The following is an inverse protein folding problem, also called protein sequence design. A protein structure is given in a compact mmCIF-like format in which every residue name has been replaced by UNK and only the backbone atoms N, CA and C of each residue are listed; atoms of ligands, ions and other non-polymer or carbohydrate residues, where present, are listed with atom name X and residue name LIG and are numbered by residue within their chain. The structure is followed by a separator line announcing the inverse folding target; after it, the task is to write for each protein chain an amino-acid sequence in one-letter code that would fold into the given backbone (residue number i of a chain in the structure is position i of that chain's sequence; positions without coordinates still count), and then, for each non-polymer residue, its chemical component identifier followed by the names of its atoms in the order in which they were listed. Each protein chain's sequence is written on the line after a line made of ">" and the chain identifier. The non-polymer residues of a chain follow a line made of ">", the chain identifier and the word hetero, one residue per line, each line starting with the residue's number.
data_IF_978943847113
#
_entry.id   IF_978943847113
#
_cell.length_a   1.000
_cell.length_b   1.000
_cell.length_c   1.000
_cell.angle_alpha   90.00
_cell.angle_beta   90.00
_cell.angle_gamma   90.00
#
_symmetry.space_group_name_H-M   'P 1'
#
loop_
_entity.id
_entity.type
_entity.pdbx_description
1 polymer ?
#
# COMPACT_ATOMS: atom_id res chain seq x y z
N UNK A 1 -60.92 -32.61 -35.21
CA UNK A 1 -59.73 -31.91 -34.80
C UNK A 1 -60.01 -31.45 -33.30
N UNK A 2 -58.90 -31.92 -32.84
CA UNK A 2 -58.50 -31.89 -31.08
C UNK A 2 -57.39 -30.61 -31.10
N UNK A 3 -57.53 -29.82 -30.62
CA UNK A 3 -56.35 -28.51 -30.09
C UNK A 3 -55.66 -28.87 -29.03
N UNK A 4 -54.83 -29.47 -29.00
CA UNK A 4 -53.61 -29.63 -27.96
C UNK A 4 -53.57 -27.53 -26.97
N UNK A 5 -53.15 -27.85 -26.02
CA UNK A 5 -52.85 -26.68 -25.15
C UNK A 5 -51.39 -26.21 -25.22
N UNK A 6 -50.83 -25.44 -25.83
CA UNK A 6 -49.52 -25.30 -25.61
C UNK A 6 -48.65 -24.32 -24.25
N UNK A 7 -48.45 -25.41 -23.32
CA UNK A 7 -48.25 -25.26 -22.06
C UNK A 7 -46.67 -24.59 -22.49
N UNK A 8 -46.99 -23.30 -22.34
CA UNK A 8 -45.50 -22.05 -22.61
C UNK A 8 -44.58 -22.12 -21.13
N UNK A 9 -43.34 -22.95 -20.69
CA UNK A 9 -43.00 -22.96 -19.84
C UNK A 9 -42.12 -21.90 -19.48
N UNK A 10 -42.63 -20.67 -18.96
CA UNK A 10 -41.23 -19.77 -18.28
C UNK A 10 -40.56 -20.09 -17.77
N UNK A 11 -39.32 -20.32 -18.35
CA UNK A 11 -38.07 -20.34 -17.63
C UNK A 11 -37.00 -18.86 -17.00
N UNK A 12 -37.35 -19.10 -15.69
CA UNK A 12 -36.93 -18.04 -15.45
C UNK A 12 -35.09 -18.01 -15.21
N UNK A 13 -34.73 -17.57 -16.14
CA UNK A 13 -33.47 -17.09 -16.03
C UNK A 13 -32.73 -16.59 -15.05
N UNK A 14 -32.11 -16.95 -14.32
CA UNK A 14 -31.33 -17.06 -13.04
C UNK A 14 -30.87 -15.52 -13.05
N UNK A 15 -31.59 -14.54 -12.35
CA UNK A 15 -30.78 -13.25 -12.19
C UNK A 15 -29.42 -13.20 -11.38
N UNK A 16 -28.59 -13.45 -12.07
CA UNK A 16 -27.08 -13.14 -11.37
C UNK A 16 -27.09 -11.86 -10.77
N UNK A 17 -26.63 -12.04 -9.32
CA UNK A 17 -26.72 -10.87 -8.67
C UNK A 17 -25.49 -10.30 -8.78
N UNK A 18 -25.43 -9.07 -9.08
CA UNK A 18 -24.26 -7.88 -9.44
C UNK A 18 -23.49 -8.02 -8.28
N UNK A 19 -22.30 -7.95 -8.48
CA UNK A 19 -21.34 -7.81 -7.85
C UNK A 19 -20.33 -6.32 -7.02
N UNK A 20 -20.57 -5.95 -6.20
CA UNK A 20 -19.47 -4.45 -6.05
C UNK A 20 -18.21 -5.19 -5.60
N UNK A 21 -17.64 -4.09 -6.21
CA UNK A 21 -16.06 -4.12 -6.63
C UNK A 21 -15.41 -3.25 -6.26
N UNK A 22 -14.64 -3.34 -4.74
CA UNK A 22 -14.26 -2.54 -4.02
C UNK A 22 -12.82 -2.39 -4.49
N UNK A 23 -11.89 -1.48 -4.92
CA UNK A 23 -10.50 -1.18 -4.99
C UNK A 23 -9.76 -0.61 -4.23
N UNK A 24 -8.42 -0.75 -4.06
CA UNK A 24 -7.42 -0.39 -3.13
C UNK A 24 -6.11 0.15 -4.00
N UNK A 25 -5.31 1.36 -3.11
CA UNK A 25 -4.30 1.83 -3.54
C UNK A 25 -3.54 0.69 -3.20
N UNK A 26 -1.85 0.68 -3.99
CA UNK A 26 -0.33 0.17 -3.92
C UNK A 26 0.20 0.97 -2.28
N UNK A 27 -0.58 0.69 -1.28
CA UNK A 27 -0.19 1.12 -0.17
C UNK A 27 -0.60 -0.21 1.08
N UNK A 28 -0.17 0.19 2.13
CA UNK A 28 -0.46 -0.70 3.40
C UNK A 28 -2.06 0.03 4.09
N UNK A 29 -2.26 0.81 4.38
CA UNK A 29 -3.46 1.34 4.80
C UNK A 29 -4.43 1.03 3.65
N UNK A 30 -4.25 1.36 2.24
CA UNK A 30 -5.07 1.73 1.55
C UNK A 30 -5.73 -0.15 1.46
N UNK A 31 -5.06 -0.95 1.35
CA UNK A 31 -5.26 -2.57 1.76
C UNK A 31 -5.91 -2.86 2.64
N UNK A 32 -5.98 -2.71 4.05
CA UNK A 32 -6.15 -2.59 4.89
C UNK A 32 -7.54 -2.10 4.74
N UNK A 33 -8.04 -0.76 4.44
CA UNK A 33 -9.30 -0.36 4.23
C UNK A 33 -10.13 -0.75 3.39
N UNK A 34 -9.79 -1.24 2.03
CA UNK A 34 -10.16 -2.42 1.17
C UNK A 34 -10.88 -3.16 1.54
N UNK A 35 -10.26 -4.28 2.64
CA UNK A 35 -10.35 -5.48 3.30
C UNK A 35 -11.71 -5.17 4.35
N UNK A 36 -11.15 -3.32 5.22
CA UNK A 36 -12.25 -3.23 6.02
C UNK A 36 -13.57 -2.98 4.80
N UNK A 37 -13.79 -2.64 4.53
CA UNK A 37 -15.01 -2.46 3.61
C UNK A 37 -15.65 -3.70 3.09
N UNK A 38 -14.56 -4.62 2.36
CA UNK A 38 -15.10 -5.88 1.90
C UNK A 38 -15.92 -6.63 3.34
N UNK A 39 -15.06 -6.50 4.53
CA UNK A 39 -15.79 -7.32 5.47
C UNK A 39 -17.41 -6.86 5.57
N UNK A 40 -17.25 -5.25 6.12
CA UNK A 40 -18.24 -4.77 6.04
C UNK A 40 -19.65 -5.10 5.33
N UNK A 41 -19.23 -5.82 3.97
CA UNK A 41 -20.52 -5.83 3.29
C UNK A 41 -20.95 -7.17 3.01
N UNK A 42 -19.15 -8.13 3.66
CA UNK A 42 -19.85 -9.71 3.83
C UNK A 42 -21.21 -10.37 3.95
N UNK A 43 -21.53 -11.27 3.08
CA UNK A 43 -23.33 -11.59 3.60
C UNK A 43 -24.31 -11.00 3.18
N UNK A 44 -24.13 -9.59 2.57
CA UNK A 44 -25.07 -8.67 2.02
C UNK A 44 -25.00 -8.85 0.73
N UNK A 45 -23.79 -8.71 0.16
CA UNK A 45 -23.86 -8.58 -1.47
C UNK A 45 -22.29 -9.77 -2.06
N UNK A 46 -22.41 -10.10 -3.05
CA UNK A 46 -21.58 -10.43 -3.56
C UNK A 46 -20.51 -9.20 -3.63
N UNK A 47 -19.26 -9.69 -3.03
CA UNK A 47 -18.48 -8.67 -3.35
C UNK A 47 -16.79 -8.98 -3.95
N UNK A 48 -16.30 -8.04 -4.77
CA UNK A 48 -15.02 -8.75 -4.90
C UNK A 48 -14.06 -7.48 -4.54
N UNK A 49 -12.83 -7.85 -3.95
CA UNK A 49 -11.79 -6.38 -3.46
C UNK A 49 -10.63 -6.71 -4.72
N UNK A 50 -11.00 -5.70 -5.42
CA UNK A 50 -9.47 -5.55 -6.36
C UNK A 50 -7.91 -4.78 -5.55
N UNK A 51 -7.18 -5.46 -5.33
CA UNK A 51 -5.96 -4.83 -4.39
C UNK A 51 -5.49 -4.38 -4.66
N UNK A 52 -4.47 -2.87 -5.01
CA UNK A 52 -3.36 -2.51 -5.62
C UNK A 52 -3.27 -2.41 -6.77
N UNK A 53 -4.07 -1.67 -7.29
CA UNK A 53 -4.64 -1.05 -8.54
C UNK A 53 -3.32 -0.07 -9.48
N UNK A 54 -3.08 0.85 -8.33
CA UNK A 54 -2.02 1.41 -8.62
C UNK A 54 -1.96 2.61 -7.70
N UNK A 55 -1.29 3.64 -8.10
CA UNK A 55 -1.59 4.98 -7.65
C UNK A 55 -3.08 5.42 -7.90
N UNK A 56 -3.18 6.85 -7.65
CA UNK A 56 -4.26 7.71 -7.48
C UNK A 56 -5.14 7.54 -8.71
N UNK A 57 -4.26 7.97 -9.73
CA UNK A 57 -4.44 7.81 -11.21
C UNK A 57 -5.16 7.02 -11.91
N UNK A 58 -4.58 5.36 -11.56
CA UNK A 58 -5.22 4.50 -12.18
C UNK A 58 -5.92 3.91 -11.57
N UNK A 59 -6.38 4.05 -10.34
CA UNK A 59 -7.76 3.30 -9.51
C UNK A 59 -8.60 4.74 -9.52
N UNK A 60 -8.72 5.46 -9.38
CA UNK A 60 -9.79 6.83 -10.32
C UNK A 60 -10.17 6.00 -11.79
N UNK A 61 -9.63 5.94 -12.41
CA UNK A 61 -9.42 5.50 -14.03
C UNK A 61 -10.32 4.69 -13.96
N UNK A 62 -10.02 3.34 -13.11
CA UNK A 62 -11.12 2.25 -13.01
C UNK A 62 -12.11 2.85 -12.54
N UNK A 63 -12.45 3.56 -11.28
CA UNK A 63 -13.66 3.68 -10.60
C UNK A 63 -14.69 4.30 -12.03
N UNK A 64 -13.68 5.03 -12.52
CA UNK A 64 -14.80 6.00 -13.42
C UNK A 64 -15.36 5.36 -14.65
N UNK A 65 -14.27 4.18 -15.32
CA UNK A 65 -14.69 3.19 -16.27
C UNK A 65 -15.29 1.72 -15.92
N UNK A 66 -15.84 2.06 -14.54
CA UNK A 66 -16.86 1.08 -14.01
C UNK A 66 -16.11 -0.35 -13.82
N UNK A 67 -14.60 -0.18 -13.66
CA UNK A 67 -14.03 -1.76 -13.29
C UNK A 67 -14.10 -1.72 -11.61
N UNK A 68 -14.18 -0.71 -11.00
CA UNK A 68 -14.51 -0.68 -9.91
C UNK A 68 -15.75 0.08 -9.28
N UNK A 69 -16.63 -0.15 -8.64
CA UNK A 69 -17.74 0.66 -7.64
C UNK A 69 -17.37 2.15 -6.82
N UNK A 70 -16.53 1.41 -6.15
CA UNK A 70 -16.18 2.29 -4.90
C UNK A 70 -14.72 2.25 -4.30
N UNK A 71 -13.53 2.73 -3.69
CA UNK A 71 -12.55 2.55 -3.11
C UNK A 71 -12.41 3.73 -1.73
N UNK A 72 -11.47 3.61 -0.94
CA UNK A 72 -10.77 4.75 0.03
C UNK A 72 -9.95 5.53 -0.78
N UNK A 73 -10.53 6.72 0.07
CA UNK A 73 -10.01 7.92 -0.58
C UNK A 73 -9.67 9.20 0.33
N UNK A 74 -8.78 10.08 0.10
CA UNK A 74 -8.12 11.11 0.71
C UNK A 74 -8.66 12.95 0.43
N UNK A 75 -8.87 13.65 1.15
CA UNK A 75 -9.82 14.95 0.51
C UNK A 75 -8.60 15.17 -0.15
N UNK A 76 -7.55 15.49 0.58
CA UNK A 76 -6.40 15.94 -0.14
C UNK A 76 -5.71 16.04 -1.73
N UNK A 77 -5.97 14.70 -1.82
CA UNK A 77 -5.37 13.65 -2.85
C UNK A 77 -6.96 13.83 -3.68
N UNK A 78 -7.98 14.07 -3.45
CA UNK A 78 -9.62 14.25 -4.60
C UNK A 78 -9.07 15.67 -4.94
N UNK A 79 -9.15 16.87 -4.27
CA UNK A 79 -8.52 18.02 -4.19
C UNK A 79 -7.21 18.43 -5.62
N UNK A 80 -6.27 17.81 -5.05
CA UNK A 80 -5.12 18.21 -5.29
C UNK A 80 -4.53 17.38 -7.04
N UNK A 81 -5.11 15.75 -6.62
CA UNK A 81 -4.72 15.23 -8.03
C UNK A 81 -5.58 15.14 -9.11
N UNK A 82 -7.26 15.05 -8.05
CA UNK A 82 -8.21 14.26 -8.64
C UNK A 82 -8.85 15.57 -9.56
N UNK A 83 -8.96 16.97 -9.17
CA UNK A 83 -9.75 18.18 -9.59
C UNK A 83 -8.87 19.00 -9.59
N UNK A 84 -7.97 19.05 -9.13
CA UNK A 84 -6.88 20.09 -9.90
C UNK A 84 -7.34 21.35 -8.55
N UNK A 85 -7.91 21.54 -8.11
CA UNK A 85 -7.93 22.36 -6.80
C UNK A 85 -6.89 22.72 -5.72
N UNK A 86 -6.65 24.22 -5.57
CA UNK A 86 -6.08 24.80 -4.50
C UNK A 86 -7.21 24.74 -3.32
N UNK A 87 -6.22 24.54 -1.96
CA UNK A 87 -7.23 24.98 -0.93
C UNK A 87 -7.06 23.54 -0.29
N UNK A 88 -8.57 23.67 0.78
CA UNK A 88 -9.07 22.21 1.38
C UNK A 88 -10.58 22.35 0.86
N UNK A 89 -11.33 21.60 0.20
CA UNK A 89 -12.16 22.22 0.05
C UNK A 89 -13.22 21.36 0.87
N UNK A 90 -14.83 22.00 1.17
CA UNK A 90 -15.75 20.69 2.00
C UNK A 90 -16.28 19.87 0.62
N UNK A 91 -16.99 18.90 2.13
CA UNK A 91 -17.04 17.96 0.61
C UNK A 91 -18.35 18.56 -0.02
N UNK A 92 -18.93 19.23 0.32
CA UNK A 92 -20.40 19.87 -0.21
C UNK A 92 -19.46 20.19 -2.15
N UNK A 93 -18.23 20.94 -1.58
CA UNK A 93 -17.83 21.38 -3.12
C UNK A 93 -17.15 20.17 -3.73
N UNK A 94 -16.45 19.24 -3.22
CA UNK A 94 -15.98 17.80 -3.66
C UNK A 94 -17.17 17.26 -4.18
N UNK A 95 -18.41 17.08 -4.28
CA UNK A 95 -19.02 16.72 -4.48
C UNK A 95 -19.99 17.37 -5.62
N UNK A 96 -19.90 18.64 -5.36
CA UNK A 96 -20.50 19.57 -6.81
C UNK A 96 -19.43 19.43 -8.18
N UNK A 97 -18.23 19.04 -7.89
CA UNK A 97 -17.15 19.05 -8.76
C UNK A 97 -17.33 17.58 -9.26
N UNK A 98 -17.81 16.58 -8.39
CA UNK A 98 -17.35 15.09 -9.30
C UNK A 98 -18.62 14.79 -9.58
N UNK A 99 -19.60 15.24 -9.33
CA UNK A 99 -21.21 14.96 -9.73
C UNK A 99 -21.67 15.13 -11.25
N UNK A 100 -20.88 15.72 -12.29
CA UNK A 100 -21.28 15.70 -13.68
C UNK A 100 -20.04 14.56 -14.09
N UNK A 101 -19.34 13.94 -13.04
CA UNK A 101 -18.65 12.61 -13.67
C UNK A 101 -19.50 11.08 -13.21
N UNK A 102 -20.81 11.49 -12.78
CA UNK A 102 -21.07 10.06 -11.80
C UNK A 102 -20.63 9.70 -10.59
N UNK A 103 -19.45 10.63 -9.91
CA UNK A 103 -18.95 10.00 -8.61
C UNK A 103 -19.24 11.16 -7.81
N UNK A 104 -19.29 10.58 -6.27
CA UNK A 104 -19.36 11.20 -4.90
C UNK A 104 -18.48 10.97 -4.27
N UNK A 105 -18.23 11.43 -3.19
CA UNK A 105 -17.54 11.55 -1.61
C UNK A 105 -18.46 11.31 -0.78
N UNK A 106 -18.06 10.44 0.45
CA UNK A 106 -19.46 10.11 1.60
C UNK A 106 -18.53 9.38 2.60
N UNK A 107 -19.23 8.94 3.51
CA UNK A 107 -18.55 8.25 4.75
C UNK A 107 -17.32 8.61 5.10
N UNK A 108 -17.31 9.69 5.92
CA UNK A 108 -15.78 9.68 6.54
C UNK A 108 -15.83 8.44 7.57
N UNK A 109 -14.26 8.09 7.42
CA UNK A 109 -14.07 7.06 7.97
C UNK A 109 -13.27 7.24 9.55
N UNK A 110 -12.92 8.43 9.74
CA UNK A 110 -12.74 8.87 10.84
C UNK A 110 -11.42 8.91 11.72
N UNK A 111 -10.76 9.22 10.60
CA UNK A 111 -9.00 9.97 10.84
C UNK A 111 -8.56 10.47 9.55
N UNK A 112 -7.82 11.47 10.15
CA UNK A 112 -6.83 12.03 8.56
C UNK A 112 -5.39 11.57 8.86
N UNK A 113 -4.82 11.52 7.51
CA UNK A 113 -3.60 10.91 7.20
C UNK A 113 -2.50 12.10 6.91
N UNK A 114 -2.82 13.24 7.60
CA UNK A 114 -1.95 14.49 7.14
C UNK A 114 -0.26 14.09 7.59
N UNK A 115 0.68 15.10 7.44
CA UNK A 115 1.62 15.49 8.21
C UNK A 115 1.18 15.46 9.41
N UNK A 116 2.34 15.23 10.47
CA UNK A 116 2.02 15.36 11.87
C UNK A 116 3.47 15.73 12.56
N UNK A 117 3.58 16.15 13.72
CA UNK A 117 5.25 16.09 14.28
C UNK A 117 4.32 14.85 15.58
N UNK A 118 5.12 14.21 15.74
CA UNK A 118 5.13 12.99 16.91
C UNK A 118 6.59 13.38 17.75
N UNK A 119 6.48 13.05 18.88
CA UNK A 119 6.98 12.96 19.52
C UNK A 119 7.07 11.86 21.01
N UNK A 120 8.22 11.52 21.53
CA UNK A 120 8.16 10.30 22.31
C UNK A 120 7.01 10.81 23.66
N UNK A 121 6.31 9.47 23.85
CA UNK A 121 4.94 9.87 24.95
C UNK A 121 5.43 10.43 26.22
N UNK A 122 6.33 9.47 26.80
CA UNK A 122 6.98 9.86 28.02
C UNK A 122 7.69 11.41 28.18
N UNK A 123 8.14 11.52 26.91
CA UNK A 123 9.12 13.01 27.00
C UNK A 123 7.46 13.93 26.76
N UNK A 124 6.22 13.81 26.12
CA UNK A 124 4.91 14.63 26.08
C UNK A 124 4.52 14.89 27.23
N UNK A 125 4.48 13.72 28.04
CA UNK A 125 3.96 13.78 29.28
C UNK A 125 4.62 14.96 30.57
N UNK A 126 5.93 14.41 30.62
CA UNK A 126 6.79 14.90 31.54
C UNK A 126 6.93 16.55 31.49
N UNK A 127 6.72 16.82 29.95
CA UNK A 127 6.80 18.86 29.25
C UNK A 127 5.80 19.32 29.11
N UNK A 128 4.58 18.16 29.53
CA UNK A 128 3.01 18.69 29.48
C UNK A 128 2.47 19.10 27.97
N UNK A 129 3.63 18.33 26.64
CA UNK A 129 3.04 19.23 25.21
C UNK A 129 1.98 18.33 24.64
N UNK A 130 1.29 18.98 24.22
CA UNK A 130 0.18 18.18 23.51
C UNK A 130 -0.24 19.01 22.18
N UNK A 131 -0.04 19.95 21.74
CA UNK A 131 -0.02 20.77 20.56
C UNK A 131 1.06 21.42 19.56
N UNK A 132 1.11 21.81 18.63
CA UNK A 132 2.17 22.35 17.86
C UNK A 132 2.84 23.98 18.88
N UNK A 133 1.31 24.52 19.07
CA UNK A 133 1.69 25.70 19.58
C UNK A 133 2.36 25.24 21.42
N UNK A 134 2.11 23.92 21.68
CA UNK A 134 2.72 23.87 23.30
C UNK A 134 4.61 23.42 23.06
N UNK A 135 4.79 22.43 21.45
CA UNK A 135 5.92 22.49 21.35
C UNK A 135 7.01 23.70 20.76
N UNK A 136 5.81 24.68 20.14
CA UNK A 136 7.03 25.87 20.05
C UNK A 136 6.98 26.83 21.44
N UNK A 137 6.96 26.19 22.43
CA UNK A 137 8.02 26.82 23.77
C UNK A 137 8.86 26.44 24.07
N UNK A 138 9.43 25.16 23.30
CA UNK A 138 10.31 24.43 23.59
C UNK A 138 11.42 24.52 22.44
N UNK A 139 12.11 25.30 22.52
CA UNK A 139 13.00 25.70 21.20
C UNK A 139 14.86 24.83 21.56
N UNK A 140 14.67 24.19 22.88
CA UNK A 140 15.79 23.28 22.68
C UNK A 140 15.42 21.63 22.56
N UNK A 141 14.45 21.75 22.22
CA UNK A 141 14.29 20.13 21.42
C UNK A 141 14.99 19.83 20.33
N UNK A 142 15.42 18.47 20.44
CA UNK A 142 16.45 18.35 19.13
C UNK A 142 14.86 17.17 18.12
N UNK A 143 15.57 18.29 16.35
CA UNK A 143 14.07 17.28 15.49
C UNK A 143 15.12 16.48 14.76
N UNK A 144 14.33 15.06 14.20
CA UNK A 144 14.73 14.27 13.69
C UNK A 144 13.37 14.28 12.43
N UNK A 145 14.32 14.42 11.14
CA UNK A 145 13.69 15.07 9.91
C UNK A 145 14.06 13.68 8.73
N UNK A 146 12.68 13.93 7.54
CA UNK A 146 13.11 12.94 6.52
C UNK A 146 13.62 13.68 5.59
N UNK A 147 14.46 13.28 4.78
CA UNK A 147 15.26 14.21 2.94
C UNK A 147 14.05 14.84 2.63
N UNK A 148 12.95 13.50 2.46
CA UNK A 148 11.46 13.72 1.33
C UNK A 148 10.83 15.37 2.07
N UNK A 149 10.80 15.38 3.38
CA UNK A 149 10.07 16.65 3.84
C UNK A 149 11.11 17.63 3.73
N UNK A 150 12.25 17.63 3.64
CA UNK A 150 13.61 18.58 3.84
C UNK A 150 12.96 19.47 2.22
N UNK A 151 12.86 18.86 1.42
CA UNK A 151 12.72 19.54 -0.06
C UNK A 151 11.38 19.65 -0.56
N UNK A 152 10.21 19.70 0.25
CA UNK A 152 8.57 20.34 0.52
C UNK A 152 8.44 21.36 0.51
N UNK A 153 7.53 22.24 -0.31
CA UNK A 153 7.41 23.16 -0.29
C UNK A 153 6.21 23.94 0.76
N UNK A 154 4.92 22.85 1.29
CA UNK A 154 4.54 22.44 2.65
C UNK A 154 5.26 21.95 3.42
N UNK A 155 6.46 21.17 3.33
CA UNK A 155 7.78 21.00 4.46
C UNK A 155 8.36 21.72 4.65
N UNK A 156 9.78 21.70 5.00
CA UNK A 156 10.66 22.40 6.25
C UNK A 156 10.46 23.66 5.98
N UNK A 157 9.95 25.01 5.22
CA UNK A 157 10.23 25.87 5.12
C UNK A 157 9.26 26.58 6.34
N UNK A 158 8.18 25.61 6.86
CA UNK A 158 7.21 26.12 7.60
C UNK A 158 7.03 24.95 9.31
N UNK A 159 7.50 23.51 9.12
CA UNK A 159 7.39 23.51 10.72
C UNK A 159 8.51 22.02 11.44
N UNK A 160 8.97 21.49 11.86
CA UNK A 160 10.18 20.93 11.53
C UNK A 160 9.53 18.81 12.60
N UNK A 161 9.64 18.15 11.33
CA UNK A 161 9.31 16.73 11.79
C UNK A 161 7.87 16.42 11.23
N UNK A 162 7.88 15.41 9.98
CA UNK A 162 6.29 14.92 9.88
C UNK A 162 6.33 13.24 10.21
N UNK A 163 5.48 12.44 10.53
CA UNK A 163 5.00 11.30 10.47
C UNK A 163 4.02 11.60 9.55
N UNK A 164 3.42 10.86 8.88
CA UNK A 164 1.68 10.12 8.64
C UNK A 164 1.08 10.19 9.94
N UNK A 165 -0.10 10.52 10.81
CA UNK A 165 -0.59 10.48 11.72
C UNK A 165 -1.24 9.42 11.91
N UNK A 166 -0.76 8.36 10.72
CA UNK A 166 -1.45 7.34 11.15
C UNK A 166 -0.12 5.83 10.49
N UNK A 167 1.32 6.58 10.30
CA UNK A 167 2.50 5.47 10.69
C UNK A 167 2.66 4.66 11.53
N UNK A 168 2.75 3.73 11.19
CA UNK A 168 2.63 2.27 11.94
C UNK A 168 3.96 2.32 12.70
N UNK A 169 4.92 3.46 12.52
CA UNK A 169 6.03 3.69 13.36
C UNK A 169 5.77 4.08 14.86
N UNK A 170 4.71 4.86 14.41
CA UNK A 170 4.17 5.64 15.95
C UNK A 170 3.72 4.54 17.18
N UNK A 171 3.45 3.49 17.00
CA UNK A 171 3.19 2.74 17.53
C UNK A 171 4.55 2.10 18.08
N UNK A 172 5.01 1.71 17.03
CA UNK A 172 6.21 1.08 17.14
C UNK A 172 7.35 1.80 18.66
N UNK A 173 7.20 3.47 17.98
CA UNK A 173 8.12 3.74 18.93
C UNK A 173 7.45 4.56 20.31
N UNK A 174 6.57 4.02 20.42
CA UNK A 174 5.84 4.95 21.59
C UNK A 174 5.71 6.34 21.23
N UNK A 175 5.42 7.09 19.81
CA UNK A 175 4.99 8.43 19.88
C UNK A 175 3.80 8.58 20.26
N UNK A 176 3.64 9.94 20.48
CA UNK A 176 2.57 11.02 20.54
C UNK A 176 2.71 11.63 19.15
N UNK A 177 1.62 11.72 18.37
CA UNK A 177 0.68 12.64 17.41
C UNK A 177 0.77 13.76 18.32
N UNK A 178 1.31 15.25 18.05
CA UNK A 178 0.22 15.97 18.48
C UNK A 178 -0.77 16.45 17.58
N UNK A 179 -1.31 17.64 18.06
CA UNK A 179 -2.37 18.11 17.59
C UNK A 179 -1.85 19.12 16.80
N UNK A 180 -2.67 19.45 15.64
CA UNK A 180 -2.14 20.74 14.77
C UNK A 180 -3.29 21.60 15.06
N UNK A 181 -2.84 22.32 16.36
CA UNK A 181 -4.40 23.25 16.48
C UNK A 181 -4.45 24.60 15.73
N UNK A 182 -3.20 24.43 14.85
CA UNK A 182 -2.80 25.87 13.98
C UNK A 182 -3.44 25.63 12.32
N UNK A 183 -3.83 24.58 12.49
CA UNK A 183 -3.82 24.44 11.21
C UNK A 183 -3.29 24.07 10.22
N UNK A 184 -1.96 23.95 10.01
CA UNK A 184 -0.98 24.14 9.51
C UNK A 184 -0.53 23.19 8.22
N UNK A 185 -0.66 21.66 8.51
CA UNK A 185 -1.18 21.16 7.55
C UNK A 185 -2.11 20.62 7.21
N UNK A 186 -2.55 20.54 5.61
CA UNK A 186 -3.42 19.84 4.76
C UNK A 186 -4.45 18.88 5.41
N UNK A 187 -5.58 18.84 5.02
CA UNK A 187 -6.19 17.50 5.34
C UNK A 187 -6.43 16.42 4.50
N UNK A 188 -5.91 15.23 5.01
CA UNK A 188 -5.97 14.14 4.19
C UNK A 188 -6.85 13.77 4.67
N UNK A 189 -8.39 13.64 5.21
CA UNK A 189 -9.79 13.30 5.74
C UNK A 189 -10.07 11.69 4.91
N UNK A 190 -10.09 10.67 5.40
CA UNK A 190 -9.96 9.15 4.84
C UNK A 190 -11.58 9.36 4.50
N UNK A 191 -11.94 9.25 3.38
CA UNK A 191 -13.18 8.56 2.66
C UNK A 191 -13.53 7.57 2.01
N UNK A 192 -15.10 7.48 1.59
CA UNK A 192 -15.05 6.49 0.55
C UNK A 192 -15.87 7.71 -0.59
N UNK A 193 -14.58 7.66 -1.78
CA UNK A 193 -15.09 7.69 -3.13
C UNK A 193 -15.64 6.77 -3.85
N UNK A 194 -17.18 7.29 -4.53
CA UNK A 194 -17.87 6.22 -5.13
C UNK A 194 -18.40 6.24 -6.07
N UNK A 195 -19.20 5.57 -7.38
CA UNK A 195 -20.32 6.07 -8.10
C UNK A 195 -21.18 6.06 -7.95
N UNK A 196 -22.52 7.32 -8.06
CA UNK A 196 -23.46 7.39 -7.06
C UNK A 196 -24.38 6.56 -7.72
N UNK A 197 -24.39 5.47 -8.40
CA UNK A 197 -25.44 4.74 -8.92
C UNK A 197 -25.38 3.33 -7.55
N UNK A 198 -24.15 3.26 -6.74
CA UNK A 198 -23.95 2.59 -5.78
C UNK A 198 -25.04 2.28 -4.82
N UNK A 199 -25.46 3.51 -4.13
CA UNK A 199 -26.34 3.51 -3.01
C UNK A 199 -27.46 2.52 -3.85
N UNK A 200 -28.12 3.02 -4.72
CA UNK A 200 -29.21 2.48 -5.70
C UNK A 200 -29.19 0.69 -6.33
N UNK A 201 -27.84 0.75 -6.60
CA UNK A 201 -27.55 -0.63 -6.98
C UNK A 201 -26.96 -1.80 -5.79
N UNK A 202 -26.93 -1.33 -5.06
CA UNK A 202 -26.31 -2.12 -3.48
C UNK A 202 -27.10 -1.45 -2.01
N UNK A 203 -28.22 -1.39 -2.22
CA UNK A 203 -28.70 -0.64 -0.87
C UNK A 203 -28.63 -0.74 0.13
N UNK A 204 -28.39 -2.53 0.81
CA UNK A 204 -28.11 -2.78 2.02
C UNK A 204 -26.32 -3.05 2.25
N UNK A 205 -25.88 -2.73 1.39
CA UNK A 205 -24.14 -2.67 1.27
C UNK A 205 -23.94 -1.21 1.57
N UNK A 206 -24.89 -0.18 1.38
CA UNK A 206 -24.02 0.98 1.33
C UNK A 206 -24.62 1.62 2.67
N UNK A 207 -25.40 1.20 2.78
CA UNK A 207 -26.33 1.13 4.45
C UNK A 207 -25.28 0.47 5.53
N UNK A 208 -24.49 -0.61 5.26
CA UNK A 208 -23.19 -1.49 6.17
C UNK A 208 -22.04 -0.11 6.00
N UNK A 209 -21.80 0.09 5.15
CA UNK A 209 -20.82 1.45 4.82
C UNK A 209 -20.70 2.71 5.15
N UNK A 210 -22.26 3.12 5.35
CA UNK A 210 -22.57 4.13 6.45
C UNK A 210 -22.14 4.04 7.64
N UNK A 211 -22.89 2.81 7.42
CA UNK A 211 -22.27 2.67 9.73
C UNK A 211 -20.84 2.31 9.70
N UNK A 212 -19.81 2.65 8.75
CA UNK A 212 -18.60 2.56 8.85
C UNK A 212 -17.98 4.51 9.59
N UNK A 213 -18.79 5.54 9.41
CA UNK A 213 -18.72 6.76 9.44
C UNK A 213 -17.93 6.90 11.20
N UNK A 214 -16.98 7.21 11.06
CA UNK A 214 -16.22 7.80 12.24
C UNK A 214 -15.65 6.65 13.39
N UNK A 215 -16.05 5.31 12.31
CA UNK A 215 -15.56 4.22 13.59
C UNK A 215 -13.69 3.81 13.27
N UNK A 216 -13.11 4.20 12.42
CA UNK A 216 -11.95 4.00 12.53
C UNK A 216 -11.04 5.08 12.53
N UNK A 217 -10.73 5.20 13.95
CA UNK A 217 -10.43 6.68 14.32
C UNK A 217 -8.56 6.76 14.10
N UNK A 218 -7.63 7.51 14.09
CA UNK A 218 -6.37 7.31 14.04
C UNK A 218 -5.76 6.32 14.70
N UNK A 219 -6.33 5.97 16.20
CA UNK A 219 -5.23 4.82 16.82
C UNK A 219 -5.64 3.62 16.36
N UNK A 220 -6.72 3.07 15.63
CA UNK A 220 -7.55 2.05 14.92
C UNK A 220 -6.53 1.77 13.95
N UNK A 221 -6.38 3.22 13.57
CA UNK A 221 -5.79 2.64 11.79
C UNK A 221 -4.12 2.37 12.13
N UNK A 222 -3.51 3.16 12.97
CA UNK A 222 -1.89 3.01 13.14
C UNK A 222 -1.83 1.52 14.15
N UNK A 223 -2.73 1.20 14.65
CA UNK A 223 -3.33 -0.19 15.00
C UNK A 223 -2.97 -1.44 13.99
N UNK A 224 -3.55 -1.21 13.27
CA UNK A 224 -3.97 -1.90 11.94
C UNK A 224 -2.84 -2.11 10.85
N UNK A 225 -2.30 -0.46 10.68
CA UNK A 225 -1.09 -0.45 9.93
C UNK A 225 -0.01 -1.15 10.95
N UNK A 226 0.74 -0.97 11.72
CA UNK A 226 1.17 -1.64 12.89
C UNK A 226 1.15 -3.20 12.59
N UNK A 227 -0.16 -4.24 12.78
CA UNK A 227 0.01 -5.45 12.52
C UNK A 227 0.33 -5.94 10.60
N UNK A 228 0.15 -5.46 10.32
CA UNK A 228 0.52 -5.72 9.13
C UNK A 228 2.15 -5.19 8.77
N UNK A 229 2.39 -4.03 8.82
CA UNK A 229 4.01 -3.74 8.36
C UNK A 229 5.10 -3.88 9.40
N UNK A 230 4.64 -4.16 10.92
CA UNK A 230 5.51 -4.72 11.77
C UNK A 230 5.52 -6.30 12.62
N UNK A 231 4.43 -6.80 12.49
CA UNK A 231 3.80 -7.85 13.36
C UNK A 231 4.04 -9.28 11.95
N UNK A 232 3.70 -8.65 10.26
CA UNK A 232 3.60 -9.24 9.30
C UNK A 232 2.11 -9.73 9.25
N UNK A 233 1.06 -9.35 10.10
CA UNK A 233 0.21 -10.03 9.72
C UNK A 233 -0.73 -9.93 7.84
N UNK A 234 -1.27 -10.76 7.70
CA UNK A 234 -2.29 -10.42 6.47
C UNK A 234 -3.47 -9.14 6.66
N UNK A 235 -3.48 -8.46 5.17
CA UNK A 235 -4.86 -7.22 5.22
C UNK A 235 -5.27 -7.60 5.63
N UNK A 236 -6.26 -8.71 5.90
CA UNK A 236 -7.77 -8.98 5.99
C UNK A 236 -7.28 -9.29 7.99
N UNK A 237 -6.24 -9.71 8.05
CA UNK A 237 -5.83 -10.29 9.64
C UNK A 237 -6.10 -8.79 10.72
N UNK A 238 -5.09 -7.79 9.92
CA UNK A 238 -5.04 -6.84 10.22
C UNK A 238 -6.47 -5.89 10.32
N UNK A 239 -7.17 -5.63 9.51
CA UNK A 239 -8.63 -5.48 9.39
C UNK A 239 -9.73 -5.77 10.20
N UNK A 240 -8.98 -7.36 10.92
CA UNK A 240 -9.89 -7.63 11.87
C UNK A 240 -9.49 -6.67 13.07
N UNK A 241 -8.64 -6.24 13.63
CA UNK A 241 -8.49 -5.33 14.42
C UNK A 241 -9.37 -4.13 14.61
N UNK A 242 -9.82 -3.99 13.79
CA UNK A 242 -11.36 -2.54 14.10
C UNK A 242 -12.30 -3.12 14.88
N UNK A 243 -12.70 -4.76 14.84
CA UNK A 243 -13.53 -4.91 16.22
C UNK A 243 -13.20 -5.01 17.63
N UNK A 244 -11.47 -4.99 17.51
CA UNK A 244 -10.84 -5.26 18.73
C UNK A 244 -10.76 -4.10 19.55
N UNK A 245 -10.90 -3.86 21.03
CA UNK A 245 -10.90 -3.35 21.84
C UNK A 245 -9.70 -3.10 22.98
N UNK A 246 -8.91 -4.00 22.38
CA UNK A 246 -7.51 -4.12 22.87
C UNK A 246 -6.71 -3.38 22.91
N UNK A 247 -6.59 -2.90 24.36
CA UNK A 247 -5.14 -1.21 24.48
C UNK A 247 -3.79 -1.74 23.97
N UNK A 248 -3.37 -1.31 23.00
CA UNK A 248 -1.93 -1.45 22.91
C UNK A 248 -1.07 -1.43 23.63
N UNK A 249 -0.30 -2.59 23.52
CA UNK A 249 0.64 -2.93 24.22
C UNK A 249 1.62 -2.02 24.36
N UNK A 250 2.32 -1.52 25.52
CA UNK A 250 3.51 -0.82 25.36
C UNK A 250 4.56 -1.14 24.70
N UNK A 251 5.14 -0.96 23.90
CA UNK A 251 6.50 -1.03 23.01
C UNK A 251 7.52 -0.87 23.96
N UNK A 252 7.80 -1.81 24.96
CA UNK A 252 9.18 -1.96 25.75
C UNK A 252 10.27 -1.27 25.17
N UNK A 253 10.74 -0.32 25.11
CA UNK A 253 12.41 -0.16 25.06
C UNK A 253 13.24 -0.92 24.33
N UNK A 254 13.09 -0.98 23.33
CA UNK A 254 14.23 -2.19 22.81
C UNK A 254 15.70 -1.46 22.75
N UNK A 255 16.70 -1.54 23.16
CA UNK A 255 17.87 -1.09 22.92
C UNK A 255 18.09 -1.52 21.04
N UNK A 256 18.75 -0.36 20.84
CA UNK A 256 19.21 -0.39 19.23
C UNK A 256 19.66 -2.02 19.49
N UNK A 257 20.80 -2.39 19.84
CA UNK A 257 21.17 -3.43 19.70
C UNK A 257 20.42 -4.84 19.74
N UNK A 258 19.05 -4.39 20.36
CA UNK A 258 17.82 -5.54 20.95
C UNK A 258 16.60 -5.20 19.61
N UNK A 259 17.28 -4.50 19.05
CA UNK A 259 15.95 -4.25 17.53
C UNK A 259 16.88 -4.50 16.54
N UNK A 260 18.17 -4.54 16.27
CA UNK A 260 18.94 -5.16 15.21
C UNK A 260 19.07 -6.36 15.19
N UNK A 261 19.60 -7.20 16.46
CA UNK A 261 19.75 -8.53 16.60
C UNK A 261 17.95 -8.84 17.42
N UNK A 262 17.13 -8.68 17.06
CA UNK A 262 15.71 -8.89 17.23
C UNK A 262 15.73 -10.62 17.10
N UNK A 263 14.44 -11.18 17.91
CA UNK A 263 14.26 -12.40 17.88
C UNK A 263 14.04 -12.91 16.47
N UNK A 264 13.33 -12.25 15.91
CA UNK A 264 13.76 -12.48 14.21
C UNK A 264 14.71 -12.18 12.88
N UNK A 265 15.94 -12.06 13.99
CA UNK A 265 16.79 -11.54 12.88
C UNK A 265 17.47 -13.01 12.39
N UNK A 266 18.14 -14.06 13.09
CA UNK A 266 18.24 -15.41 12.78
C UNK A 266 17.64 -15.42 11.86
N UNK A 267 15.99 -15.59 12.24
CA UNK A 267 15.11 -16.26 10.99
C UNK A 267 15.13 -15.76 9.77
N UNK A 268 14.92 -14.12 9.94
CA UNK A 268 15.13 -13.18 9.02
C UNK A 268 16.61 -13.23 7.90
N UNK A 269 17.70 -13.67 8.50
CA UNK A 269 18.98 -13.73 8.37
C UNK A 269 19.03 -15.02 7.24
N UNK A 270 18.04 -16.28 8.05
CA UNK A 270 18.10 -17.85 7.35
C UNK A 270 17.12 -17.37 6.11
N UNK A 271 16.05 -17.04 5.94
CA UNK A 271 15.36 -16.81 4.98
C UNK A 271 15.77 -15.72 4.07
N UNK A 272 16.76 -15.04 4.25
CA UNK A 272 17.55 -14.08 3.50
C UNK A 272 18.71 -15.12 2.92
N UNK A 273 19.48 -15.74 3.79
CA UNK A 273 20.48 -16.50 3.14
C UNK A 273 19.72 -17.84 2.32
N UNK A 274 18.79 -18.16 2.75
CA UNK A 274 18.13 -18.95 1.64
C UNK A 274 17.47 -18.75 0.50
N UNK A 275 17.18 -17.81 0.04
CA UNK A 275 16.50 -17.14 -0.55
C UNK A 275 18.27 -16.70 -1.80
N UNK A 276 19.08 -16.35 -1.33
CA UNK A 276 20.57 -16.20 -2.06
C UNK A 276 20.89 -17.15 -2.63
N UNK A 277 20.88 -18.03 -1.60
CA UNK A 277 21.54 -19.36 -2.16
C UNK A 277 20.65 -20.04 -3.41
N UNK A 278 19.67 -19.95 -2.78
CA UNK A 278 18.33 -20.50 -4.18
C UNK A 278 18.44 -20.36 -5.50
N UNK A 279 18.62 -18.85 -5.71
CA UNK A 279 18.50 -17.61 -6.81
C UNK A 279 20.05 -17.97 -7.03
N UNK A 280 21.06 -17.76 -6.16
CA UNK A 280 22.42 -17.63 -7.00
C UNK A 280 22.93 -19.69 -7.58
N UNK A 281 22.26 -20.75 -6.86
CA UNK A 281 22.50 -22.05 -7.35
C UNK A 281 21.55 -22.43 -9.20
N UNK A 282 20.37 -21.40 -9.03
CA UNK A 282 19.69 -21.03 -10.47
C UNK A 282 20.35 -20.63 -11.13
N UNK A 283 21.05 -19.48 -10.68
CA UNK A 283 21.86 -18.60 -12.07
C UNK A 283 23.09 -19.75 -12.12
N UNK A 284 23.34 -20.14 -11.37
CA UNK A 284 24.90 -20.86 -11.83
C UNK A 284 24.47 -22.07 -12.64
N UNK A 285 23.36 -23.07 -12.41
CA UNK A 285 22.73 -23.96 -13.17
C UNK A 285 22.19 -23.48 -14.55
N UNK A 286 22.01 -22.25 -14.93
CA UNK A 286 21.27 -21.30 -15.98
C UNK A 286 22.79 -21.02 -16.79
N UNK A 287 23.74 -20.12 -15.85
CA UNK A 287 24.62 -19.30 -16.74
C UNK A 287 25.70 -20.33 -17.26
N UNK A 288 26.18 -21.15 -16.31
CA UNK A 288 27.06 -21.82 -16.26
C UNK A 288 27.16 -22.72 -18.02
N UNK A 289 26.37 -22.82 -18.24
CA UNK A 289 25.83 -24.18 -19.47
C UNK A 289 25.98 -22.67 -20.88
N UNK A 290 25.18 -21.02 -20.53
CA UNK A 290 24.88 -20.72 -21.17
C UNK A 290 26.60 -19.53 -21.76
N UNK A 291 27.56 -19.29 -20.70
CA UNK A 291 28.60 -19.21 -20.57
C UNK A 291 29.95 -20.22 -21.38
N UNK A 292 29.29 -21.22 -21.42
CA UNK A 292 30.13 -22.40 -22.03
C UNK A 292 29.94 -22.35 -23.66
N UNK A 293 28.67 -21.94 -23.52
CA UNK A 293 28.05 -21.79 -25.25
C UNK A 293 29.02 -20.66 -26.09
N UNK A 294 29.26 -19.44 -24.90
CA UNK A 294 29.27 -18.46 -25.40
C UNK A 294 30.78 -18.82 -25.90
N UNK A 295 31.32 -19.33 -24.81
CA UNK A 295 33.27 -19.72 -25.16
C UNK A 295 33.66 -20.52 -26.31
N UNK A 296 32.60 -21.73 -26.53
CA UNK A 296 33.05 -22.16 -27.77
C UNK A 296 32.45 -22.22 -29.09
N UNK A 297 31.64 -21.04 -29.16
CA UNK A 297 30.68 -20.68 -30.17
C UNK A 297 30.89 -18.97 -30.31
N UNK A 298 31.37 -18.67 -30.96
CA UNK A 298 32.76 -16.94 -31.11
C UNK A 298 31.14 -16.39 -31.45
N UNK A 299 30.28 -16.85 -32.79
CA UNK A 299 29.02 -16.10 -33.20
C UNK A 299 28.28 -16.24 -32.62
N UNK A 300 28.23 -16.80 -31.16
CA UNK A 300 27.26 -16.99 -30.38
C UNK A 300 27.22 -16.03 -28.85
N UNK A 301 28.11 -15.69 -28.72
CA UNK A 301 29.41 -14.72 -27.42
C UNK A 301 28.61 -13.32 -27.49
N UNK A 302 28.59 -12.77 -28.31
CA UNK A 302 28.14 -11.31 -28.20
C UNK A 302 26.42 -11.29 -28.85
N UNK A 303 25.95 -12.21 -28.98
CA UNK A 303 23.98 -12.14 -28.74
C UNK A 303 24.04 -12.81 -27.03
N UNK A 304 24.67 -13.73 -26.88
CA UNK A 304 24.23 -14.28 -25.41
C UNK A 304 24.93 -13.12 -24.19
N UNK A 305 25.73 -12.60 -24.24
CA UNK A 305 26.41 -11.22 -23.33
C UNK A 305 25.49 -9.81 -23.30
N UNK A 306 24.98 -10.21 -24.65
CA UNK A 306 24.18 -8.84 -24.72
C UNK A 306 22.62 -9.23 -24.17
N UNK A 307 22.11 -10.25 -24.14
CA UNK A 307 20.72 -10.27 -23.88
C UNK A 307 20.88 -10.48 -22.47
N UNK A 308 21.67 -11.14 -22.20
CA UNK A 308 21.91 -11.29 -20.26
C UNK A 308 22.39 -9.81 -19.82
N UNK A 309 23.32 -8.84 -20.44
CA UNK A 309 23.31 -7.58 -20.20
C UNK A 309 22.32 -6.79 -20.43
N UNK A 310 21.67 -6.51 -20.96
CA UNK A 310 20.36 -5.91 -21.05
C UNK A 310 19.61 -5.65 -19.94
N UNK A 311 19.55 -7.13 -19.15
CA UNK A 311 18.72 -7.19 -17.93
C UNK A 311 19.16 -6.03 -16.85
N UNK A 312 20.80 -6.09 -16.66
CA UNK A 312 21.17 -5.02 -15.93
C UNK A 312 21.15 -3.58 -16.26
N UNK A 313 20.89 -3.19 -16.81
CA UNK A 313 20.39 -1.54 -17.54
C UNK A 313 18.90 -1.35 -17.05
N UNK A 314 18.19 -2.66 -16.83
CA UNK A 314 16.69 -1.85 -16.01
C UNK A 314 17.20 -1.89 -14.27
N UNK A 315 16.77 -0.91 -13.85
CA UNK A 315 17.49 0.06 -12.40
C UNK A 315 16.63 -1.21 -11.62
N UNK A 316 17.44 -1.78 -10.13
CA UNK A 316 16.43 -2.96 -9.42
C UNK A 316 15.08 -2.87 -9.50
N UNK A 317 15.21 -1.60 -8.66
CA UNK A 317 13.66 -1.17 -8.21
C UNK A 317 12.79 -1.20 -9.46
N UNK A 318 12.89 -0.43 -10.46
CA UNK A 318 12.04 -0.61 -11.58
C UNK A 318 11.51 -2.57 -12.16
N UNK A 319 13.04 -2.83 -12.10
CA UNK A 319 12.85 -4.61 -12.38
C UNK A 319 12.08 -5.24 -11.90
N UNK A 320 11.91 -4.80 -10.07
CA UNK A 320 11.54 -5.46 -8.87
C UNK A 320 10.03 -5.07 -8.92
N UNK A 321 9.01 -3.55 -9.70
CA UNK A 321 7.95 -2.94 -9.46
C UNK A 321 7.40 -3.61 -10.57
N UNK A 322 8.26 -4.10 -12.15
CA UNK A 322 7.24 -4.96 -12.88
C UNK A 322 7.12 -6.30 -12.44
N UNK A 323 7.98 -7.24 -12.45
CA UNK A 323 7.78 -8.43 -11.51
C UNK A 323 6.66 -8.77 -10.84
N UNK A 324 6.66 -7.87 -10.02
CA UNK A 324 5.22 -8.03 -8.80
C UNK A 324 4.28 -7.60 -9.52
N UNK A 325 4.16 -6.62 -10.62
CA UNK A 325 3.08 -6.17 -11.63
C UNK A 325 2.51 -7.26 -12.34
N UNK A 326 3.50 -8.47 -12.74
CA UNK A 326 3.18 -9.47 -13.42
C UNK A 326 3.30 -10.95 -12.48
N UNK A 327 3.58 -10.90 -11.58
CA UNK A 327 3.49 -12.25 -10.73
C UNK A 327 2.48 -11.94 -9.85
N UNK A 328 1.56 -10.60 -9.70
CA UNK A 328 0.67 -10.15 -8.74
C UNK A 328 1.20 -10.48 -7.53
N UNK A 329 2.30 -10.83 -6.96
CA UNK A 329 2.82 -10.68 -5.83
C UNK A 329 3.81 -10.09 -4.82
N UNK A 330 4.01 -9.81 -3.86
CA UNK A 330 4.96 -9.30 -3.62
C UNK A 330 5.84 -10.24 -2.22
N UNK A 331 7.03 -10.31 -2.95
CA UNK A 331 8.13 -10.99 -1.61
C UNK A 331 9.04 -11.98 -1.78
N UNK A 332 8.52 -12.92 -1.91
CA UNK A 332 10.17 -14.12 -2.36
C UNK A 332 10.46 -14.39 -3.98
N UNK A 333 9.23 -14.73 -4.42
CA UNK A 333 8.91 -15.27 -5.94
C UNK A 333 9.79 -14.26 -7.01
N UNK A 334 9.34 -12.52 -6.79
CA UNK A 334 9.91 -11.25 -7.34
C UNK A 334 11.62 -11.08 -7.00
N UNK A 335 11.42 -11.85 -5.77
CA UNK A 335 13.07 -11.35 -5.38
C UNK A 335 14.22 -12.55 -5.87
N UNK A 336 13.58 -13.90 -5.82
CA UNK A 336 14.00 -14.89 -6.31
C UNK A 336 14.52 -14.50 -7.98
N UNK A 337 13.49 -14.44 -8.94
CA UNK A 337 13.49 -13.81 -10.30
C UNK A 337 14.63 -12.89 -10.31
N UNK A 338 14.74 -11.96 -9.70
CA UNK A 338 15.38 -10.52 -9.48
C UNK A 338 16.98 -11.17 -9.74
N UNK A 339 17.11 -11.18 -8.11
CA UNK A 339 18.25 -12.22 -7.75
C UNK A 339 18.46 -12.88 -8.87
N UNK A 340 18.05 -13.69 -9.62
CA UNK A 340 18.56 -14.95 -10.63
C UNK A 340 19.33 -13.87 -12.21
N UNK A 341 18.57 -13.26 -12.22
CA UNK A 341 18.37 -12.15 -13.35
C UNK A 341 19.87 -11.70 -13.20
N UNK A 342 19.62 -10.84 -11.87
CA UNK A 342 20.93 -10.12 -12.29
C UNK A 342 22.14 -10.57 -11.72
N UNK A 343 22.46 -11.86 -11.46
CA UNK A 343 23.68 -13.07 -10.61
C UNK A 343 23.98 -13.68 -12.26
N UNK A 344 22.71 -13.58 -13.37
CA UNK A 344 23.52 -14.46 -14.60
C UNK A 344 24.78 -13.94 -15.36
N UNK A 345 25.03 -12.09 -15.76
CA UNK A 345 25.45 -11.93 -16.36
C UNK A 345 26.74 -12.00 -15.85
N UNK A 346 27.10 -11.54 -14.47
CA UNK A 346 29.06 -12.09 -14.34
C UNK A 346 28.94 -13.60 -13.93
N UNK A 347 28.11 -14.15 -13.82
CA UNK A 347 28.25 -15.93 -14.13
C UNK A 347 28.34 -16.43 -15.65
N UNK A 348 27.65 -15.93 -16.83
CA UNK A 348 28.15 -16.35 -17.79
C UNK A 348 29.42 -15.40 -18.44
N UNK A 349 29.85 -14.22 -18.06
CA UNK A 349 30.87 -13.29 -18.23
C UNK A 349 32.07 -14.09 -17.89
N UNK A 350 32.08 -14.61 -16.13
CA UNK A 350 33.36 -15.33 -15.96
C UNK A 350 33.43 -16.07 -16.28
N UNK A 351 31.89 -17.38 -16.60
CA UNK A 351 32.76 -19.07 -17.43
C UNK A 351 32.93 -18.39 -18.48
N UNK A 352 32.79 -17.72 -19.76
CA UNK A 352 32.95 -17.12 -21.13
C UNK A 352 34.39 -16.97 -20.88
N UNK A 353 34.93 -15.98 -20.28
CA UNK A 353 36.39 -15.20 -20.01
C UNK A 353 37.09 -15.96 -19.28
N UNK A 354 36.56 -17.16 -18.24
CA UNK A 354 37.41 -18.21 -17.69
C UNK A 354 37.74 -19.50 -19.15
N UNK A 355 37.14 -19.58 -19.34
CA UNK A 355 37.25 -20.69 -21.07
C UNK A 355 38.64 -20.28 -22.17
N UNK A 356 38.27 -19.45 -22.28
CA UNK A 356 38.65 -18.59 -23.21
C UNK A 356 39.92 -18.20 -22.80
N UNK A 357 40.36 -18.30 -21.66
CA UNK A 357 41.99 -17.64 -21.27
C UNK A 357 42.69 -18.68 -21.10
N UNK A 358 42.14 -20.07 -20.88
CA UNK A 358 42.81 -21.32 -20.90
C UNK A 358 42.89 -21.80 -21.89
N UNK A 359 42.55 -21.74 -22.79
CA UNK A 359 42.47 -22.41 -24.65
C UNK A 359 42.88 -20.89 -25.50
#
# INVERSE_FOLDING_TARGET
>A
MRVLPLLALLIALPVQADTLRIGSKRFTESYILGEVLRRTVEGKVPVEHRPGLGNTGIVFAALKAGSIDLYPEYTGTIAREILKVDGNPGIEDLNAALAPQGLGVAVRLGFNNSYALAMREDRAQALAIRTLSDLAKHPGLKLGLSQEFIGRTDGWPGLKAAFYSTDAKIERYALRVLEDDRRYFPSYEAMLLYRLEVPKRFPDAWRALQALEGRIDARRMIRMNAAAELEGKSFAEAAALLDSDAKPQSAARRSFFATLFGPDFLRLTGEHLLLVFVSLAASIVLGVPLGVAAAKLPKTEQTILGTVGVIQTIPSLALFAFLIALTGTIGTWPALIALLLYALLPIVRNTCTGLTGIV
#
